data_IF_786119275109
#
_entry.id   IF_786119275109
#
_cell.length_a   1.000
_cell.length_b   1.000
_cell.length_c   1.000
_cell.angle_alpha   90.00
_cell.angle_beta   90.00
_cell.angle_gamma   90.00
#
_symmetry.space_group_name_H-M   'P 1'
#
loop_
_entity.id
_entity.type
_entity.pdbx_description
1 polymer ?
#
# COMPACT_ATOMS: atom_id res chain seq x y z
N UNK A 1 -4.46 1.08 10.52
CA UNK A 1 -4.29 0.90 11.92
C UNK A 1 -4.38 1.99 12.47
N UNK A 2 -5.06 2.20 13.52
CA UNK A 2 -4.79 3.07 14.18
C UNK A 2 -3.85 3.47 15.28
N UNK A 3 -2.78 4.20 15.13
CA UNK A 3 -1.72 4.31 16.09
C UNK A 3 -2.60 4.36 17.89
N UNK A 4 -3.49 5.06 17.59
CA UNK A 4 -4.63 5.31 19.06
C UNK A 4 -4.98 4.63 19.90
N UNK A 5 -5.92 3.51 18.94
CA UNK A 5 -6.58 2.61 19.10
C UNK A 5 -5.64 1.23 19.68
N UNK A 6 -4.34 1.05 19.14
CA UNK A 6 -3.38 -0.51 18.98
C UNK A 6 -4.38 -1.36 18.38
N UNK A 7 -3.38 -2.44 18.47
CA UNK A 7 -3.86 -3.78 17.48
C UNK A 7 -4.88 -4.33 18.57
N UNK A 8 -5.94 -3.48 18.85
CA UNK A 8 -7.31 -4.26 19.85
C UNK A 8 -8.80 -4.79 18.30
N UNK A 9 -9.06 -5.64 18.77
CA UNK A 9 -10.60 -6.09 18.14
C UNK A 9 -11.48 -5.39 18.99
N UNK A 10 -12.13 -4.25 18.62
CA UNK A 10 -13.76 -3.84 18.70
C UNK A 10 -14.41 -4.53 17.75
N UNK A 11 -15.78 -5.21 18.82
CA UNK A 11 -16.57 -6.37 18.11
C UNK A 11 -16.45 -7.54 17.78
N UNK A 12 -16.59 -7.94 18.76
CA UNK A 12 -16.56 -9.90 18.25
C UNK A 12 -17.62 -10.13 17.92
N UNK A 13 -18.28 -10.35 16.45
CA UNK A 13 -18.72 -11.09 15.82
C UNK A 13 -18.61 -12.64 16.90
N UNK A 14 -19.34 -12.66 17.25
CA UNK A 14 -19.90 -14.22 18.60
C UNK A 14 -21.39 -14.70 17.47
N UNK A 15 -19.99 -15.68 16.60
CA UNK A 15 -20.66 -16.50 16.17
C UNK A 15 -21.90 -17.89 16.70
N UNK A 16 -23.22 -17.84 17.52
CA UNK A 16 -23.84 -18.72 17.35
C UNK A 16 -24.69 -18.55 16.13
N UNK A 17 -25.17 -18.25 14.83
CA UNK A 17 -26.00 -18.05 13.87
C UNK A 17 -27.04 -19.14 13.97
N UNK A 18 -27.28 -19.95 15.15
CA UNK A 18 -28.41 -21.30 15.19
C UNK A 18 -29.91 -20.88 15.57
N UNK A 19 -29.47 -19.97 16.30
CA UNK A 19 -31.17 -19.50 17.29
C UNK A 19 -31.44 -18.17 16.58
N UNK A 20 -32.41 -17.82 15.48
CA UNK A 20 -33.54 -17.08 15.55
C UNK A 20 -33.57 -15.43 16.63
N UNK A 21 -32.85 -15.30 17.81
CA UNK A 21 -32.89 -14.17 18.35
C UNK A 21 -31.90 -12.95 18.27
N UNK A 22 -32.52 -11.89 17.43
CA UNK A 22 -32.15 -10.89 17.28
C UNK A 22 -30.38 -10.53 17.70
N UNK A 23 -29.38 -9.99 17.01
CA UNK A 23 -29.13 -8.80 16.13
C UNK A 23 -28.96 -7.90 17.32
N UNK A 24 -28.60 -8.64 18.29
CA UNK A 24 -27.72 -7.37 19.13
C UNK A 24 -26.53 -7.61 19.29
N UNK A 25 -25.74 -7.08 17.97
CA UNK A 25 -23.89 -7.34 18.87
C UNK A 25 -24.02 -5.89 20.17
N UNK A 26 -23.94 -6.47 20.96
CA UNK A 26 -23.80 -5.60 22.76
C UNK A 26 -22.07 -4.97 21.98
N UNK A 27 -21.87 -3.66 21.88
CA UNK A 27 -20.82 -2.81 21.93
C UNK A 27 -19.73 -3.41 23.19
N UNK A 28 -19.63 -4.21 23.25
CA UNK A 28 -18.16 -3.67 24.44
C UNK A 28 -16.99 -3.04 24.52
N UNK A 29 -17.36 -1.81 24.52
CA UNK A 29 -16.49 -1.11 24.56
C UNK A 29 -17.26 0.73 25.03
N UNK A 30 -16.97 1.31 25.83
CA UNK A 30 -17.08 2.70 26.44
C UNK A 30 -17.86 3.51 25.48
N UNK A 31 -18.68 4.30 25.63
CA UNK A 31 -18.95 5.77 24.63
C UNK A 31 -17.49 6.26 24.41
N UNK A 32 -16.84 7.13 24.79
CA UNK A 32 -15.82 7.21 24.74
C UNK A 32 -14.80 6.61 23.40
N UNK A 33 -15.06 5.30 23.70
CA UNK A 33 -13.88 4.59 23.09
C UNK A 33 -14.61 4.43 21.66
N UNK A 34 -16.31 4.68 22.00
CA UNK A 34 -16.79 4.62 20.38
C UNK A 34 -16.64 5.87 19.77
N UNK A 35 -16.95 6.92 20.03
CA UNK A 35 -16.62 8.55 19.66
C UNK A 35 -14.59 8.38 19.01
N UNK A 36 -13.68 7.70 20.04
CA UNK A 36 -12.55 7.56 18.99
C UNK A 36 -12.49 6.90 18.13
N UNK A 37 -13.33 5.68 17.82
CA UNK A 37 -13.53 4.59 17.16
C UNK A 37 -13.79 5.30 15.31
N UNK A 38 -15.05 6.30 15.65
CA UNK A 38 -15.73 6.96 14.89
C UNK A 38 -14.70 8.17 13.99
N UNK A 39 -13.88 9.15 14.96
CA UNK A 39 -12.70 9.73 14.43
C UNK A 39 -12.14 9.46 13.83
N UNK A 40 -11.46 7.87 13.85
CA UNK A 40 -10.45 7.76 13.24
C UNK A 40 -11.09 6.87 11.90
N UNK A 41 -12.42 6.56 12.36
CA UNK A 41 -12.75 5.70 10.93
C UNK A 41 -13.13 7.08 9.78
N UNK A 42 -13.56 8.21 10.42
CA UNK A 42 -13.33 9.88 9.57
C UNK A 42 -12.52 10.04 9.13
N UNK A 43 -11.04 9.72 9.93
CA UNK A 43 -10.10 10.21 9.18
C UNK A 43 -9.49 9.11 8.11
N UNK A 44 -9.64 7.73 8.66
CA UNK A 44 -9.30 7.00 6.76
C UNK A 44 -10.18 7.41 5.84
N UNK A 45 -11.48 7.61 5.60
CA UNK A 45 -12.14 8.10 4.90
C UNK A 45 -11.29 9.24 4.20
N UNK A 46 -11.53 10.30 4.90
CA UNK A 46 -10.78 11.71 4.31
C UNK A 46 -9.21 11.52 3.87
N UNK A 47 -8.32 10.60 4.88
CA UNK A 47 -7.58 10.44 4.13
C UNK A 47 -7.18 9.83 2.76
N UNK A 48 -8.21 8.76 2.58
CA UNK A 48 -8.02 7.64 0.98
C UNK A 48 -9.13 8.67 0.41
N UNK A 49 -10.35 9.28 0.87
CA UNK A 49 -10.81 10.63 -0.70
C UNK A 49 -9.39 11.68 -1.10
N UNK A 50 -8.89 12.29 0.28
CA UNK A 50 -7.68 13.37 -0.45
C UNK A 50 -6.61 12.74 -1.04
N UNK A 51 -6.11 11.10 -0.86
CA UNK A 51 -4.98 10.68 -1.56
C UNK A 51 -5.65 10.20 -2.93
N UNK A 52 -6.53 10.15 -2.90
CA UNK A 52 -7.67 9.36 -4.41
C UNK A 52 -7.90 10.87 -5.27
N UNK A 53 -8.52 11.57 -5.21
CA UNK A 53 -8.47 13.29 -5.38
C UNK A 53 -6.86 13.82 -5.90
N UNK A 54 -6.02 13.83 -5.13
CA UNK A 54 -4.83 14.41 -5.16
C UNK A 54 -3.99 13.14 -6.47
N UNK A 55 -4.41 12.31 -6.41
CA UNK A 55 -4.04 11.05 -7.32
C UNK A 55 -4.59 11.29 -9.04
N UNK A 56 -5.79 11.49 -8.81
CA UNK A 56 -6.56 11.74 -9.83
C UNK A 56 -6.21 12.70 -10.04
N UNK A 57 -6.06 14.27 -9.51
CA UNK A 57 -5.84 15.48 -10.55
C UNK A 57 -4.39 15.95 -10.82
N UNK A 58 -3.54 15.10 -10.43
CA UNK A 58 -2.01 15.18 -10.70
C UNK A 58 -1.94 14.54 -11.76
N UNK A 59 -2.46 13.64 -12.30
CA UNK A 59 -3.07 12.76 -13.96
C UNK A 59 -3.89 12.84 -14.40
N UNK A 60 -4.29 14.40 -14.38
CA UNK A 60 -5.70 14.47 -14.97
C UNK A 60 -5.61 14.43 -16.42
N UNK A 61 -4.15 14.98 -17.09
CA UNK A 61 -3.93 14.85 -18.97
C UNK A 61 -4.02 13.70 -18.28
N UNK A 62 -3.54 12.39 -18.57
CA UNK A 62 -3.85 10.69 -18.39
C UNK A 62 -4.88 10.27 -18.82
N UNK A 63 -5.74 10.87 -17.49
CA UNK A 63 -7.60 10.57 -17.54
C UNK A 63 -7.93 11.12 -18.72
N UNK A 64 -7.87 12.35 -18.93
CA UNK A 64 -8.33 12.99 -20.62
C UNK A 64 -8.09 11.98 -21.90
N UNK A 65 -6.14 11.90 -21.81
CA UNK A 65 -6.41 10.82 -22.90
C UNK A 65 -7.15 9.59 -22.64
N UNK A 66 -7.19 8.77 -21.50
CA UNK A 66 -8.17 7.37 -21.33
C UNK A 66 -9.55 8.15 -22.06
N UNK A 67 -10.05 8.71 -21.67
CA UNK A 67 -11.22 8.69 -21.73
C UNK A 67 -11.82 9.33 -22.97
N UNK A 68 -10.35 10.16 -23.95
CA UNK A 68 -10.50 10.38 -25.03
C UNK A 68 -10.29 9.23 -26.00
N UNK A 69 -9.68 8.21 -25.59
CA UNK A 69 -9.56 6.77 -26.47
C UNK A 69 -10.58 5.99 -26.60
N UNK A 70 -11.25 5.99 -25.07
CA UNK A 70 -12.49 5.24 -24.76
C UNK A 70 -13.84 6.01 -25.55
N UNK A 71 -13.49 7.12 -25.82
CA UNK A 71 -14.96 7.85 -26.85
C UNK A 71 -14.70 6.75 -28.54
N UNK A 72 -13.56 6.48 -28.50
CA UNK A 72 -12.81 6.18 -30.01
C UNK A 72 -13.28 4.87 -30.17
N UNK A 73 -12.48 3.69 -29.21
CA UNK A 73 -12.71 2.07 -29.10
C UNK A 73 -13.65 1.66 -28.48
N UNK A 74 -14.61 2.19 -27.79
CA UNK A 74 -15.73 2.07 -26.57
C UNK A 74 -15.41 0.76 -25.35
N UNK A 75 -14.31 0.08 -25.71
CA UNK A 75 -13.46 -0.86 -24.93
C UNK A 75 -11.99 -1.07 -25.03
N UNK A 76 -11.47 -0.93 -24.00
CA UNK A 76 -10.02 -1.07 -24.08
C UNK A 76 -9.32 -2.21 -22.73
N UNK A 77 -8.38 -2.55 -23.61
CA UNK A 77 -7.99 -3.81 -22.84
C UNK A 77 -6.90 -2.59 -21.72
N UNK A 78 -6.69 -4.42 -20.79
CA UNK A 78 -5.82 -3.52 -19.49
C UNK A 78 -4.34 -3.22 -19.86
N UNK A 79 -3.65 -4.01 -20.75
CA UNK A 79 -2.43 -3.37 -21.11
C UNK A 79 -2.77 -2.33 -22.01
N UNK A 80 -3.35 -2.02 -23.25
CA UNK A 80 -3.27 -0.81 -23.41
C UNK A 80 -3.53 0.46 -22.16
N UNK A 81 -4.55 0.38 -20.93
CA UNK A 81 -4.57 1.31 -20.15
C UNK A 81 -3.34 1.29 -19.09
N UNK A 82 -2.93 0.45 -18.96
CA UNK A 82 -1.16 0.29 -18.11
C UNK A 82 -0.41 1.10 -19.04
N UNK A 83 -0.44 1.33 -20.30
CA UNK A 83 0.45 2.17 -20.90
C UNK A 83 -0.17 3.43 -21.31
N UNK A 84 -1.42 3.73 -21.37
CA UNK A 84 -1.60 4.98 -20.98
C UNK A 84 -1.85 5.72 -20.17
N UNK A 85 -1.72 5.39 -18.98
CA UNK A 85 -1.13 5.45 -17.32
C UNK A 85 0.13 5.41 -17.30
N UNK A 86 1.07 5.40 -18.00
CA UNK A 86 2.50 4.98 -17.92
C UNK A 86 3.04 4.48 -16.46
N UNK A 87 1.90 3.18 -16.46
CA UNK A 87 2.36 2.18 -15.54
C UNK A 87 3.98 1.50 -15.30
N UNK A 88 3.81 1.25 -16.68
CA UNK A 88 4.82 0.38 -17.70
C UNK A 88 6.32 1.03 -17.29
N UNK A 89 6.70 2.21 -17.66
CA UNK A 89 7.46 3.12 -17.30
C UNK A 89 8.24 3.36 -15.82
N UNK A 90 6.98 3.22 -14.94
CA UNK A 90 7.03 3.42 -13.58
C UNK A 90 7.59 2.17 -13.08
N UNK A 91 7.29 0.72 -13.57
CA UNK A 91 7.86 -0.27 -13.42
C UNK A 91 9.22 -0.69 -13.74
N UNK A 92 9.66 0.09 -14.99
CA UNK A 92 10.78 -0.32 -16.08
C UNK A 92 12.12 0.64 -14.89
N UNK A 93 11.56 1.88 -14.65
CA UNK A 93 12.48 2.60 -13.80
C UNK A 93 12.66 2.37 -12.30
N UNK A 94 11.43 1.78 -12.02
CA UNK A 94 12.02 0.91 -10.51
C UNK A 94 12.75 -0.28 -10.25
N UNK A 95 12.60 -0.87 -11.48
CA UNK A 95 13.63 -2.21 -11.43
C UNK A 95 14.93 -2.08 -11.58
N UNK A 96 15.25 -0.58 -12.54
CA UNK A 96 16.64 0.15 -12.64
C UNK A 96 17.29 1.16 -11.46
N UNK A 97 16.91 1.26 -10.78
CA UNK A 97 16.76 1.64 -9.36
C UNK A 97 17.29 0.81 -8.69
N UNK A 98 16.28 -0.63 -8.49
CA UNK A 98 16.73 -1.62 -7.42
C UNK A 98 17.98 -2.17 -7.84
N UNK A 99 17.95 -2.76 -9.69
CA UNK A 99 19.21 -2.90 -9.90
C UNK A 99 20.92 -2.15 -9.44
N UNK A 100 20.43 -1.25 -10.00
CA UNK A 100 21.84 0.04 -9.18
C UNK A 100 22.11 -0.27 -7.98
N UNK A 101 20.97 -0.18 -7.23
CA UNK A 101 21.37 0.04 -5.37
C UNK A 101 22.29 -1.55 -5.10
N UNK A 102 21.35 -2.68 -5.67
CA UNK A 102 22.54 -4.02 -5.72
C UNK A 102 23.41 -4.07 -5.84
N UNK A 103 23.85 -3.46 -7.13
CA UNK A 103 25.22 -2.86 -7.89
C UNK A 103 25.59 -2.19 -6.79
N UNK A 104 25.20 -1.24 -6.18
CA UNK A 104 26.19 -0.76 -5.38
C UNK A 104 26.79 -1.53 -3.91
N UNK A 105 25.45 -2.31 -3.71
CA UNK A 105 25.60 -2.81 -2.35
C UNK A 105 27.22 -4.58 -2.18
N UNK A 106 26.64 -5.03 -3.93
CA UNK A 106 27.53 -6.06 -3.74
C UNK A 106 28.97 -5.41 -3.82
N UNK A 107 29.39 -4.18 -4.69
CA UNK A 107 30.56 -3.78 -4.61
C UNK A 107 31.52 -3.21 -3.49
N UNK A 108 30.49 -2.87 -2.18
CA UNK A 108 31.25 -2.49 -1.05
C UNK A 108 31.94 -4.15 -0.18
N UNK A 109 31.38 -5.40 -0.76
CA UNK A 109 31.76 -6.59 -0.19
C UNK A 109 33.33 -7.32 -0.52
N UNK A 110 33.66 -6.66 -1.65
CA UNK A 110 35.26 -7.11 -1.72
C UNK A 110 36.09 -5.68 -1.20
N UNK A 111 36.10 -5.83 0.42
CA UNK A 111 36.76 -5.84 0.77
C UNK A 111 38.38 -6.67 1.52
N UNK A 112 39.52 -6.65 0.55
CA UNK A 112 40.42 -7.55 0.62
C UNK A 112 40.50 -8.47 2.02
N UNK A 113 39.87 -9.67 1.78
CA UNK A 113 40.47 -10.44 3.59
C UNK A 113 41.95 -10.86 2.99
N UNK A 114 42.93 -9.96 2.67
CA UNK A 114 44.65 -9.92 3.02
C UNK A 114 45.11 -10.65 4.48
N UNK A 115 44.63 -11.30 5.41
CA UNK A 115 44.77 -12.02 6.58
C UNK A 115 46.52 -11.85 6.48
N UNK A 116 46.46 -10.68 7.54
CA UNK A 116 48.46 -10.64 7.49
C UNK A 116 48.16 -12.26 7.79
N UNK A 117 49.63 -12.60 7.44
CA UNK A 117 50.28 -14.44 7.60
C UNK A 117 50.57 -14.73 8.97
N UNK A 118 50.15 -15.64 9.65
CA UNK A 118 50.30 -16.58 10.59
C UNK A 118 51.79 -17.50 10.36
N UNK A 119 53.13 -16.88 10.84
CA UNK A 119 54.22 -17.37 10.37
C UNK A 119 54.24 -18.84 11.15
N UNK A 120 55.08 -19.28 10.64
CA UNK A 120 55.06 -21.26 11.19
C UNK A 120 55.99 -20.98 12.60
N UNK A 121 55.92 -21.49 13.76
CA UNK A 121 56.86 -21.75 14.43
C UNK A 121 56.29 -23.07 15.09
N UNK A 122 57.18 -23.69 14.80
CA UNK A 122 58.24 -24.18 15.27
C UNK A 122 58.78 -25.80 15.63
#
# INVERSE_FOLDING_TARGET
>A
MSKKLGPQTFGRQSGNIFLGHDLVQEKEYSENTAILIDEEVSKIIKNSYEKAYRLISENRDRLELLAQRLEEEEILEGETVAELLGIEEREKEKKEKYEKKKKVVQGVTTFDSEGPGSKPQG
#
